data_IF_463058191694
#
_entry.id   IF_463058191694
#
_cell.length_a   1.000
_cell.length_b   1.000
_cell.length_c   1.000
_cell.angle_alpha   90.00
_cell.angle_beta   90.00
_cell.angle_gamma   90.00
#
_symmetry.space_group_name_H-M   'P 1'
#
loop_
_entity.id
_entity.type
_entity.pdbx_description
1 polymer ?
#
# COMPACT_ATOMS: atom_id res chain seq x y z
N UNK A 1 -26.18 1.30 51.87
CA UNK A 1 -26.06 -0.30 51.99
C UNK A 1 -24.23 -0.43 51.49
N UNK A 2 -23.47 -0.85 52.21
CA UNK A 2 -22.19 -0.87 51.72
C UNK A 2 -22.07 -2.83 50.95
N UNK A 3 -21.83 -2.44 49.77
CA UNK A 3 -21.53 -3.85 49.33
C UNK A 3 -20.67 -4.87 49.89
N UNK A 4 -21.12 -5.83 50.49
CA UNK A 4 -20.39 -7.30 51.04
C UNK A 4 -19.39 -7.68 49.90
N UNK A 5 -18.35 -8.02 50.38
CA UNK A 5 -17.71 -8.04 48.70
C UNK A 5 -17.70 -10.05 49.11
N UNK A 6 -18.47 -10.80 47.90
CA UNK A 6 -18.28 -11.54 47.13
C UNK A 6 -16.87 -12.28 46.88
N UNK A 7 -16.70 -13.15 47.57
CA UNK A 7 -15.71 -13.88 47.95
C UNK A 7 -16.28 -15.88 47.31
N UNK A 8 -17.59 -15.72 46.73
CA UNK A 8 -18.28 -17.21 46.01
C UNK A 8 -16.87 -17.45 44.61
N UNK A 9 -16.28 -16.51 44.03
CA UNK A 9 -15.32 -17.06 43.07
C UNK A 9 -14.67 -15.92 42.66
N UNK A 10 -13.78 -15.75 41.74
CA UNK A 10 -12.80 -15.47 41.28
C UNK A 10 -12.57 -14.85 39.12
N UNK A 11 -12.44 -14.01 39.34
CA UNK A 11 -12.44 -13.65 37.98
C UNK A 11 -11.08 -13.49 37.27
N UNK A 12 -10.66 -14.48 36.49
CA UNK A 12 -9.58 -14.55 35.52
C UNK A 12 -9.76 -13.65 34.30
N UNK A 13 -8.45 -13.15 34.19
CA UNK A 13 -8.13 -13.10 33.02
C UNK A 13 -6.78 -13.67 32.34
N UNK A 14 -6.90 -13.80 31.03
CA UNK A 14 -5.62 -14.89 30.15
C UNK A 14 -5.25 -13.99 28.87
N UNK A 15 -4.43 -14.33 28.25
CA UNK A 15 -3.60 -14.14 26.95
C UNK A 15 -4.87 -14.30 25.40
N UNK A 16 -5.85 -14.78 26.21
CA UNK A 16 -7.16 -14.80 25.44
C UNK A 16 -8.49 -13.93 26.09
N UNK A 17 -9.44 -12.96 24.77
CA UNK A 17 -9.73 -12.05 25.00
C UNK A 17 -10.92 -12.16 25.83
N UNK A 18 -11.37 -13.60 26.11
CA UNK A 18 -12.79 -14.10 27.01
C UNK A 18 -12.14 -13.15 28.61
N UNK A 19 -12.69 -13.16 29.71
CA UNK A 19 -12.64 -13.07 31.25
C UNK A 19 -13.49 -14.36 31.69
N UNK A 20 -13.07 -14.71 32.83
CA UNK A 20 -13.69 -16.05 32.92
C UNK A 20 -13.94 -15.94 34.44
N UNK A 21 -15.15 -16.19 35.21
CA UNK A 21 -14.92 -15.95 36.21
C UNK A 21 -15.99 -17.79 36.88
N UNK A 22 -14.98 -17.87 38.09
CA UNK A 22 -14.90 -19.29 38.50
C UNK A 22 -14.78 -19.22 40.01
N UNK A 23 -16.07 -20.38 40.15
CA UNK A 23 -16.16 -20.68 41.83
C UNK A 23 -15.51 -21.43 42.17
N UNK A 24 -15.00 -20.67 43.70
CA UNK A 24 -13.49 -20.59 44.54
C UNK A 24 -14.42 -21.99 45.36
N UNK A 25 -13.64 -23.30 45.56
CA UNK A 25 -14.13 -23.92 46.57
C UNK A 25 -14.65 -23.65 48.51
N UNK A 26 -15.45 -24.06 48.98
CA UNK A 26 -16.08 -23.93 50.26
C UNK A 26 -14.97 -24.48 50.94
N UNK A 27 -15.08 -24.67 52.33
CA UNK A 27 -14.00 -24.85 53.45
C UNK A 27 -14.29 -26.18 53.20
N UNK A 28 -15.79 -26.83 53.22
CA UNK A 28 -16.38 -27.60 53.70
C UNK A 28 -16.26 -28.41 52.70
N UNK A 29 -15.93 -28.18 51.46
CA UNK A 29 -15.87 -29.11 50.26
C UNK A 29 -14.52 -29.26 49.89
N UNK A 30 -13.66 -28.96 50.24
CA UNK A 30 -12.40 -29.44 50.68
C UNK A 30 -11.79 -30.73 50.98
N UNK A 31 -11.40 -31.74 50.47
CA UNK A 31 -11.33 -32.67 51.16
C UNK A 31 -10.45 -32.93 52.46
N UNK A 32 -10.67 -33.66 53.28
CA UNK A 32 -10.05 -33.33 54.63
C UNK A 32 -8.07 -33.74 54.69
N UNK A 33 -7.78 -34.81 53.62
CA UNK A 33 -6.60 -35.03 53.87
C UNK A 33 -6.03 -35.54 52.44
N UNK A 34 -5.07 -34.45 51.83
CA UNK A 34 -4.65 -34.96 50.33
C UNK A 34 -3.25 -34.20 50.47
N UNK A 35 -2.44 -34.23 51.70
CA UNK A 35 -1.15 -34.35 51.85
C UNK A 35 -0.65 -35.38 51.69
N UNK A 36 -0.21 -35.61 49.89
CA UNK A 36 0.38 -36.87 49.56
C UNK A 36 0.01 -37.89 48.20
N UNK A 37 -0.93 -37.35 47.69
CA UNK A 37 -2.15 -37.75 46.84
C UNK A 37 -1.39 -37.32 45.30
N UNK A 38 -0.71 -38.01 44.16
CA UNK A 38 0.15 -37.57 42.91
C UNK A 38 -1.02 -37.05 42.11
N UNK A 39 -2.69 -37.10 41.95
CA UNK A 39 -3.28 -36.83 41.22
C UNK A 39 -4.14 -35.88 42.41
N UNK A 40 -3.70 -34.12 41.54
CA UNK A 40 -4.55 -32.66 41.54
C UNK A 40 -5.87 -33.14 40.35
N UNK A 41 -7.08 -33.12 41.15
CA UNK A 41 -8.31 -33.09 40.47
C UNK A 41 -8.49 -31.55 40.25
N UNK A 42 -9.17 -30.84 39.20
CA UNK A 42 -9.68 -29.70 39.02
C UNK A 42 -10.92 -29.45 39.88
N UNK A 43 -10.93 -28.77 40.68
CA UNK A 43 -12.46 -28.04 41.42
C UNK A 43 -13.54 -28.18 40.39
N UNK A 44 -13.29 -27.30 39.29
CA UNK A 44 -14.40 -26.97 38.57
C UNK A 44 -14.09 -27.03 37.08
N UNK A 45 -14.25 -27.71 35.94
CA UNK A 45 -13.94 -27.48 34.27
C UNK A 45 -14.98 -26.61 33.99
N UNK A 46 -15.59 -26.00 34.14
CA UNK A 46 -16.19 -24.61 33.22
C UNK A 46 -16.29 -23.75 33.92
N UNK A 47 -16.06 -22.62 33.58
CA UNK A 47 -16.25 -21.20 33.92
C UNK A 47 -17.82 -20.99 34.49
N UNK A 48 -18.46 -20.22 35.58
CA UNK A 48 -19.46 -20.28 36.01
C UNK A 48 -19.66 -19.06 34.92
N UNK A 49 -19.34 -17.95 34.83
CA UNK A 49 -19.68 -17.24 33.71
C UNK A 49 -18.92 -16.81 33.08
N UNK A 50 -18.80 -16.30 31.85
CA UNK A 50 -18.20 -15.97 30.73
C UNK A 50 -18.36 -14.33 30.11
N UNK A 51 -17.10 -13.54 30.22
CA UNK A 51 -17.28 -12.32 29.60
C UNK A 51 -16.96 -12.53 27.54
N UNK A 52 -17.69 -12.36 27.05
CA UNK A 52 -17.09 -12.51 25.24
C UNK A 52 -15.75 -11.58 25.32
N UNK A 53 -15.27 -12.27 24.47
CA UNK A 53 -13.90 -11.19 24.00
C UNK A 53 -14.28 -11.68 22.58
N UNK A 54 -13.63 -10.30 21.64
CA UNK A 54 -13.50 -10.89 20.01
C UNK A 54 -12.09 -11.20 19.68
N UNK A 55 -12.19 -11.61 18.16
CA UNK A 55 -11.35 -12.31 17.52
C UNK A 55 -9.97 -11.26 17.52
N UNK A 56 -9.42 -11.68 17.41
CA UNK A 56 -8.24 -11.18 17.42
C UNK A 56 -7.47 -11.21 16.17
N UNK A 57 -6.77 -10.60 15.26
CA UNK A 57 -5.92 -10.83 14.06
C UNK A 57 -4.68 -11.26 14.79
N UNK A 58 -4.30 -12.10 13.85
CA UNK A 58 -2.84 -13.09 14.34
C UNK A 58 -2.11 -13.37 13.37
N UNK A 59 -2.53 -13.09 12.43
CA UNK A 59 -1.63 -13.27 10.64
C UNK A 59 -2.27 -11.99 9.59
N UNK A 60 -0.99 -11.75 8.80
CA UNK A 60 -0.71 -10.60 8.05
C UNK A 60 -0.06 -10.80 7.01
N UNK A 61 -0.84 -10.58 5.99
CA UNK A 61 0.03 -10.37 4.46
C UNK A 61 -0.24 -9.35 3.28
N UNK A 62 0.50 -8.43 3.15
CA UNK A 62 0.94 -7.20 2.26
C UNK A 62 0.81 -7.54 1.26
N UNK A 63 -0.28 -7.50 0.11
CA UNK A 63 0.07 -7.85 -0.88
C UNK A 63 0.99 -7.04 -1.83
N UNK A 64 1.67 -7.49 -2.92
CA UNK A 64 2.29 -6.96 -3.95
C UNK A 64 1.90 -5.47 -4.48
N UNK A 65 0.40 -5.16 -4.21
CA UNK A 65 0.17 -3.93 -4.77
C UNK A 65 0.40 -2.96 -3.37
N UNK A 66 1.04 -3.31 -2.69
CA UNK A 66 0.97 -2.52 -1.73
C UNK A 66 -0.31 -1.65 -1.17
N UNK A 67 -1.44 -2.03 -1.12
CA UNK A 67 -2.65 -1.34 -0.96
C UNK A 67 -3.38 -2.78 -0.23
N UNK A 68 -3.86 -4.18 -0.61
CA UNK A 68 -4.91 -5.02 0.14
C UNK A 68 -3.31 -5.67 1.12
N UNK A 69 -4.25 -6.08 2.43
CA UNK A 69 -3.88 -7.15 3.45
C UNK A 69 -4.47 -8.11 3.25
N UNK A 70 -4.27 -9.16 3.33
CA UNK A 70 -5.13 -10.90 3.92
C UNK A 70 -4.58 -10.88 4.77
N UNK A 71 -5.66 -11.05 5.84
CA UNK A 71 -5.37 -11.34 7.34
C UNK A 71 -5.48 -12.63 8.19
N UNK A 72 -5.62 -13.20 9.10
CA UNK A 72 -6.50 -14.50 9.66
C UNK A 72 -6.32 -14.28 11.26
N UNK A 73 -7.75 -13.94 11.56
CA UNK A 73 -8.17 -13.90 13.21
C UNK A 73 -7.91 -15.21 14.01
N UNK A 74 -7.57 -15.34 15.22
CA UNK A 74 -8.17 -16.36 16.19
C UNK A 74 -9.53 -17.10 16.12
N UNK A 75 -9.96 -16.51 15.48
CA UNK A 75 -11.23 -17.94 14.67
C UNK A 75 -11.37 -18.69 13.80
N UNK A 76 -9.95 -18.36 12.94
CA UNK A 76 -9.91 -18.97 11.41
C UNK A 76 -10.49 -18.26 10.21
N UNK A 77 -10.88 -16.71 10.51
CA UNK A 77 -11.56 -16.24 9.50
C UNK A 77 -10.45 -15.61 9.04
N UNK A 78 -10.37 -15.59 7.47
CA UNK A 78 -9.70 -14.75 6.50
C UNK A 78 -10.64 -13.56 6.08
N UNK A 79 -9.88 -12.51 5.74
CA UNK A 79 -10.56 -11.29 5.53
C UNK A 79 -9.43 -10.27 4.97
N UNK A 80 -9.74 -9.51 4.23
CA UNK A 80 -9.28 -9.00 3.08
C UNK A 80 -9.56 -7.14 3.22
N UNK A 81 -8.02 -6.36 3.38
CA UNK A 81 -8.20 -4.80 3.67
C UNK A 81 -8.11 -4.31 2.89
N UNK A 82 -8.32 -2.89 2.17
CA UNK A 82 -7.92 -1.97 1.38
C UNK A 82 -7.09 -0.73 2.46
N UNK A 83 -6.48 -1.08 2.34
CA UNK A 83 -5.11 -0.27 3.63
C UNK A 83 -5.54 1.54 2.84
N UNK A 84 -5.53 1.45 1.40
CA UNK A 84 -5.63 2.98 0.96
C UNK A 84 -6.99 3.64 1.88
N UNK A 85 -8.08 3.20 1.69
CA UNK A 85 -9.13 3.35 2.11
C UNK A 85 -9.57 3.21 3.61
N UNK A 86 -8.44 2.90 4.40
CA UNK A 86 -8.62 2.23 6.26
C UNK A 86 -9.86 1.58 6.25
N UNK A 87 -10.43 0.18 5.18
CA UNK A 87 -11.31 -0.34 5.17
C UNK A 87 -11.51 -1.52 5.41
N UNK A 88 -12.25 -2.59 5.73
CA UNK A 88 -12.47 -3.84 5.35
C UNK A 88 -13.12 -4.25 3.67
N UNK A 89 -12.56 -5.00 2.94
CA UNK A 89 -13.17 -5.29 1.80
C UNK A 89 -14.01 -6.24 1.55
N UNK A 90 -13.65 -7.50 2.60
CA UNK A 90 -13.86 -9.16 1.98
C UNK A 90 -13.99 -9.63 3.07
N UNK A 91 -14.88 -10.51 3.80
CA UNK A 91 -15.25 -11.23 4.79
C UNK A 91 -14.57 -12.74 3.75
N UNK A 92 -14.02 -13.42 3.95
CA UNK A 92 -13.44 -14.56 2.88
C UNK A 92 -14.12 -16.09 3.71
N UNK A 93 -13.72 -15.58 5.43
CA UNK A 93 -14.60 -16.86 6.19
C UNK A 93 -12.71 -17.88 6.38
N UNK A 94 -13.51 -19.25 6.67
CA UNK A 94 -12.34 -20.00 7.17
C UNK A 94 -12.05 -20.88 6.14
N UNK A 95 -11.05 -20.19 5.67
CA UNK A 95 -10.05 -20.77 4.08
C UNK A 95 -8.65 -21.09 4.73
N UNK A 96 -7.91 -21.75 3.32
CA UNK A 96 -6.39 -21.83 3.64
C UNK A 96 -5.76 -20.30 3.87
N UNK A 97 -4.97 -19.57 4.30
CA UNK A 97 -4.74 -18.46 4.40
C UNK A 97 -3.13 -18.26 3.25
N UNK A 98 -2.84 -19.13 2.98
CA UNK A 98 -1.73 -19.18 2.19
C UNK A 98 -1.70 -19.15 0.51
N UNK A 99 -2.94 -20.01 0.79
CA UNK A 99 -3.65 -20.55 -0.53
C UNK A 99 -4.34 -19.04 -1.29
N UNK A 100 -5.02 -18.22 -0.12
CA UNK A 100 -6.15 -17.30 -0.68
C UNK A 100 -4.81 -15.70 -1.03
N UNK A 101 -3.94 -15.98 -0.24
CA UNK A 101 -2.30 -14.97 -0.57
C UNK A 101 -2.11 -15.15 -1.65
N UNK A 102 -1.57 -16.58 -2.35
CA UNK A 102 -1.16 -16.99 -3.53
C UNK A 102 -2.17 -16.88 -4.56
N UNK A 103 -3.47 -17.11 -4.63
CA UNK A 103 -4.82 -17.03 -5.07
C UNK A 103 -4.84 -14.83 -5.64
N UNK A 104 -4.24 -14.08 -4.76
CA UNK A 104 -4.22 -12.67 -4.93
C UNK A 104 -3.42 -12.11 -5.00
N UNK A 105 -2.19 -12.51 -5.00
CA UNK A 105 -1.04 -12.33 -5.20
C UNK A 105 -0.78 -12.04 -7.32
N UNK A 106 -0.20 -10.60 -7.62
CA UNK A 106 -0.20 -10.53 -8.77
C UNK A 106 1.25 -10.16 -9.20
N UNK A 107 2.02 -10.44 -10.57
CA UNK A 107 3.19 -10.12 -10.72
C UNK A 107 3.43 -8.33 -10.84
N UNK A 108 2.97 -7.89 -10.05
CA UNK A 108 3.39 -6.05 -9.80
C UNK A 108 4.29 -5.67 -8.63
N UNK A 109 5.13 -4.90 -8.85
CA UNK A 109 6.01 -4.40 -7.53
C UNK A 109 5.54 -3.46 -7.75
N UNK A 110 5.22 -2.90 -5.76
CA UNK A 110 4.70 -1.52 -5.67
C UNK A 110 5.94 -1.37 -4.69
N UNK A 111 7.08 -0.38 -4.46
CA UNK A 111 7.67 -0.03 -2.77
C UNK A 111 6.92 -0.14 -1.50
N UNK A 112 7.44 -0.70 -0.80
CA UNK A 112 6.62 -0.45 0.27
C UNK A 112 6.52 0.84 1.22
N UNK A 113 5.59 1.19 1.65
CA UNK A 113 4.83 2.91 1.76
C UNK A 113 4.27 2.80 3.58
N UNK A 114 4.64 1.62 4.20
CA UNK A 114 3.71 1.56 5.29
C UNK A 114 3.74 0.03 6.03
N UNK A 115 4.16 0.60 7.53
CA UNK A 115 4.25 -1.06 8.65
C UNK A 115 3.02 -1.32 8.75
N UNK A 116 2.74 -2.83 8.96
CA UNK A 116 1.67 -3.19 9.98
C UNK A 116 2.14 -3.80 11.27
N UNK A 117 1.36 -3.57 11.99
CA UNK A 117 1.66 -3.69 13.77
C UNK A 117 -0.04 -4.38 14.19
N UNK A 118 0.21 -5.90 14.56
CA UNK A 118 -0.58 -6.75 15.09
C UNK A 118 -1.04 -6.55 16.90
N UNK A 119 -0.44 -5.96 17.75
CA UNK A 119 -0.03 -5.78 18.96
C UNK A 119 -1.71 -5.60 19.91
N UNK A 120 -2.21 -4.80 19.03
CA UNK A 120 -3.27 -4.66 19.62
C UNK A 120 -4.85 -5.92 19.22
N UNK A 121 -4.42 -7.30 18.54
CA UNK A 121 -5.37 -7.57 17.63
C UNK A 121 -5.98 -6.99 16.62
N UNK A 122 -5.93 -5.52 16.25
CA UNK A 122 -6.34 -4.85 15.04
C UNK A 122 -5.06 -5.15 14.11
N UNK A 123 -5.42 -4.62 13.13
CA UNK A 123 -4.52 -3.92 11.80
C UNK A 123 -4.20 -2.52 12.19
N UNK A 124 -2.93 -2.10 12.80
CA UNK A 124 -2.52 -0.66 12.71
C UNK A 124 -1.51 -0.33 11.93
N UNK A 125 -1.68 0.63 10.86
CA UNK A 125 -0.51 0.95 10.40
C UNK A 125 -0.26 2.48 10.31
N UNK A 126 0.95 1.92 10.46
CA UNK A 126 2.14 2.83 10.56
C UNK A 126 2.71 3.68 9.41
N UNK A 127 2.60 4.73 8.93
CA UNK A 127 3.23 5.64 8.69
C UNK A 127 4.65 6.61 8.74
N UNK A 128 5.83 6.76 8.64
CA UNK A 128 6.93 7.01 8.77
C UNK A 128 7.76 7.73 7.34
N UNK A 129 8.84 8.65 7.90
CA UNK A 129 9.99 9.45 6.80
C UNK A 129 10.94 8.28 6.61
N UNK A 130 11.38 7.30 7.93
CA UNK A 130 12.80 6.37 8.14
C UNK A 130 12.54 5.03 7.66
N UNK A 131 12.56 4.28 8.55
CA UNK A 131 12.62 2.73 7.79
C UNK A 131 12.29 2.07 6.42
N UNK A 132 10.79 3.00 6.80
CA UNK A 132 9.88 2.72 5.32
C UNK A 132 9.48 4.27 5.88
N UNK A 133 9.71 4.37 4.06
CA UNK A 133 8.84 6.05 3.41
C UNK A 133 8.00 5.84 2.60
N UNK A 134 7.19 6.97 3.54
CA UNK A 134 5.36 7.17 3.26
C UNK A 134 5.26 7.38 2.09
N UNK A 135 6.44 8.14 0.99
CA UNK A 135 6.45 8.56 -0.48
C UNK A 135 6.94 7.65 -0.91
N UNK A 136 7.25 6.68 -0.98
CA UNK A 136 8.00 5.67 -1.84
C UNK A 136 6.94 5.14 -2.93
N UNK A 137 5.22 5.29 -2.96
CA UNK A 137 4.48 4.33 -4.18
C UNK A 137 4.37 5.22 -4.52
N UNK A 138 4.41 5.51 -5.76
CA UNK A 138 3.60 6.11 -6.75
C UNK A 138 3.10 4.81 -7.79
N UNK A 139 2.21 5.15 -8.12
CA UNK A 139 1.36 4.23 -9.03
C UNK A 139 0.48 5.11 -9.87
N UNK A 140 0.05 4.40 -11.03
CA UNK A 140 -0.92 4.55 -11.86
C UNK A 140 -2.08 5.01 -11.75
N UNK A 141 -3.16 6.03 -11.80
CA UNK A 141 -4.71 5.70 -10.97
C UNK A 141 -5.32 4.80 -11.60
N UNK A 142 -5.01 4.10 -13.20
CA UNK A 142 -5.84 3.71 -13.19
C UNK A 142 -5.50 2.01 -12.99
N UNK A 143 -4.13 1.64 -12.31
CA UNK A 143 -3.84 0.14 -12.05
C UNK A 143 -4.21 0.18 -10.35
N UNK A 144 -4.48 1.85 -9.94
CA UNK A 144 -4.74 2.02 -8.23
C UNK A 144 -6.55 1.65 -8.33
N UNK A 145 -7.16 1.57 -9.65
CA UNK A 145 -8.60 1.74 -9.95
C UNK A 145 -8.96 2.99 -9.15
N UNK A 146 -8.58 3.82 -8.85
CA UNK A 146 -9.29 5.28 -8.81
C UNK A 146 -9.67 5.96 -9.65
N UNK A 147 -11.11 6.52 -9.56
CA UNK A 147 -11.60 7.27 -10.72
C UNK A 147 -10.63 8.34 -11.23
N UNK A 148 -10.60 8.38 -12.76
CA UNK A 148 -9.56 9.60 -13.21
C UNK A 148 -10.74 10.14 -13.99
N UNK A 149 -10.89 11.41 -13.72
CA UNK A 149 -11.34 12.13 -14.98
C UNK A 149 -10.96 12.22 -15.94
N UNK A 150 -11.85 12.37 -17.40
CA UNK A 150 -11.95 12.37 -18.02
C UNK A 150 -10.97 11.49 -18.55
N UNK A 151 -11.22 9.89 -18.19
CA UNK A 151 -10.13 8.18 -18.35
C UNK A 151 -8.77 9.05 -18.26
N UNK A 152 -8.17 10.02 -17.91
CA UNK A 152 -6.49 10.32 -17.95
C UNK A 152 -6.02 9.52 -17.24
N UNK A 153 -5.27 8.46 -17.34
CA UNK A 153 -4.29 7.68 -16.35
C UNK A 153 -3.52 9.16 -15.87
N UNK A 154 -3.42 9.07 -14.60
CA UNK A 154 -2.50 10.02 -13.39
C UNK A 154 -1.49 9.53 -12.92
N UNK A 155 -0.29 10.14 -12.36
CA UNK A 155 0.01 9.46 -11.48
C UNK A 155 -0.11 10.29 -10.17
N UNK A 156 -0.19 9.03 -8.89
CA UNK A 156 -0.94 9.16 -7.74
C UNK A 156 0.21 8.48 -7.07
N UNK A 157 0.50 9.34 -5.17
CA UNK A 157 1.25 8.46 -4.34
C UNK A 157 0.30 8.27 -3.09
N UNK A 158 1.00 6.74 -2.83
CA UNK A 158 -0.40 6.74 -2.02
C UNK A 158 -0.35 6.92 -0.38
N UNK A 159 1.04 7.13 -0.21
CA UNK A 159 1.38 7.81 1.35
C UNK A 159 0.82 9.17 1.05
N UNK A 160 0.82 10.42 0.20
CA UNK A 160 0.25 11.86 -0.09
C UNK A 160 -1.26 11.21 0.30
N UNK A 161 -1.90 10.25 -0.91
CA UNK A 161 -3.69 10.26 -1.09
C UNK A 161 -4.07 10.17 0.89
N UNK A 162 -3.12 9.16 1.40
CA UNK A 162 -3.85 8.55 2.80
C UNK A 162 -3.86 9.56 3.65
N UNK A 163 -2.87 10.30 3.92
CA UNK A 163 -2.76 11.81 4.50
C UNK A 163 -3.58 12.72 4.46
N UNK A 164 -3.71 13.24 3.18
CA UNK A 164 -4.74 13.93 2.36
C UNK A 164 -6.40 13.56 3.40
N UNK A 165 -6.50 12.38 2.75
CA UNK A 165 -7.71 12.22 3.39
C UNK A 165 -7.90 11.77 4.74
N UNK A 166 -6.54 11.38 5.71
CA UNK A 166 -6.43 11.36 7.51
C UNK A 166 -7.09 12.39 7.74
N UNK A 167 -6.97 13.63 6.99
CA UNK A 167 -6.74 15.18 7.69
C UNK A 167 -7.75 15.76 6.55
N UNK A 168 -8.80 14.98 6.26
CA UNK A 168 -9.38 16.04 5.07
C UNK A 168 -10.28 17.34 6.14
N UNK A 169 -10.64 16.90 7.51
CA UNK A 169 -11.51 17.59 8.13
C UNK A 169 -10.28 19.22 8.52
N UNK A 170 -8.99 18.74 8.63
CA UNK A 170 -8.02 19.60 9.11
C UNK A 170 -8.34 20.58 8.30
N UNK A 171 -7.61 20.31 6.75
CA UNK A 171 -7.25 20.78 5.84
C UNK A 171 -8.83 21.40 5.26
N UNK A 172 -10.09 21.11 5.68
CA UNK A 172 -11.26 22.20 5.86
C UNK A 172 -11.44 23.24 6.61
N UNK A 173 -11.14 22.99 8.14
CA UNK A 173 -10.91 23.86 8.93
C UNK A 173 -10.09 25.34 8.64
N UNK A 174 -8.89 24.60 8.47
CA UNK A 174 -7.83 25.61 7.70
C UNK A 174 -8.10 26.64 6.92
N UNK A 175 -8.76 26.10 5.45
CA UNK A 175 -9.53 27.02 4.52
C UNK A 175 -10.86 27.44 5.19
N UNK A 176 -10.72 27.42 6.27
CA UNK A 176 -12.23 28.75 6.69
C UNK A 176 -11.56 29.41 7.47
N UNK A 177 -10.57 29.13 8.23
CA UNK A 177 -9.45 29.79 8.89
C UNK A 177 -9.11 31.49 8.15
N UNK A 178 -8.28 30.38 7.28
CA UNK A 178 -7.61 31.81 6.17
C UNK A 178 -8.61 32.70 5.16
N UNK A 179 -9.34 32.10 4.77
CA UNK A 179 -11.00 32.51 4.00
C UNK A 179 -11.49 34.14 4.97
N UNK A 180 -11.53 33.69 5.80
CA UNK A 180 -12.20 34.62 7.01
C UNK A 180 -11.64 35.99 7.24
N UNK A 181 -10.10 36.52 6.49
CA UNK A 181 -9.31 37.86 6.23
C UNK A 181 -9.97 38.36 4.72
N UNK A 182 -10.32 37.84 3.59
CA UNK A 182 -10.06 38.30 2.38
C UNK A 182 -11.70 38.06 1.39
N UNK A 183 -12.73 38.72 1.89
CA UNK A 183 -13.34 38.69 1.24
C UNK A 183 -13.42 39.15 -0.27
N UNK A 184 -12.60 38.49 -0.70
CA UNK A 184 -12.58 39.36 -2.51
C UNK A 184 -12.30 38.29 -3.74
N UNK A 185 -12.06 36.95 -3.48
CA UNK A 185 -11.58 35.98 -4.40
C UNK A 185 -12.60 34.97 -4.62
N UNK A 186 -13.18 34.82 -6.37
CA UNK A 186 -13.87 33.89 -6.46
C UNK A 186 -12.28 32.69 -6.96
N UNK A 187 -11.87 32.27 -6.19
CA UNK A 187 -10.80 31.00 -6.11
C UNK A 187 -11.43 29.56 -5.68
N UNK A 188 -12.73 29.61 -5.40
CA UNK A 188 -13.36 28.44 -4.80
C UNK A 188 -13.56 27.15 -5.64
N UNK A 189 -13.17 27.10 -6.56
CA UNK A 189 -13.49 25.75 -7.73
C UNK A 189 -11.93 25.04 -8.17
N UNK A 190 -10.73 26.03 -8.41
CA UNK A 190 -9.40 25.45 -8.28
C UNK A 190 -8.64 24.51 -7.56
N UNK A 191 -9.14 24.47 -6.06
CA UNK A 191 -8.52 23.48 -5.06
C UNK A 191 -8.78 22.58 -4.35
N UNK A 192 -10.39 21.73 -5.26
CA UNK A 192 -10.91 20.81 -5.23
C UNK A 192 -9.83 19.14 -5.01
N UNK A 193 -9.28 18.68 -4.67
CA UNK A 193 -8.43 17.89 -4.55
C UNK A 193 -9.26 16.75 -5.20
N UNK A 194 -8.91 16.18 -5.99
CA UNK A 194 -10.33 14.57 -6.40
C UNK A 194 -10.17 14.45 -5.47
N UNK A 195 -11.47 14.00 -4.42
CA UNK A 195 -11.93 13.37 -4.25
C UNK A 195 -11.64 11.75 -4.29
N UNK A 196 -10.64 10.98 -4.31
CA UNK A 196 -10.37 9.71 -4.29
C UNK A 196 -11.25 8.95 -4.02
N UNK A 197 -11.60 8.97 -2.58
CA UNK A 197 -12.03 7.95 -1.43
C UNK A 197 -12.33 8.88 -0.07
N UNK A 198 -12.82 8.65 0.95
CA UNK A 198 -12.98 9.02 2.21
C UNK A 198 -12.76 8.19 3.23
N UNK A 199 -12.03 8.03 4.17
CA UNK A 199 -11.65 7.28 5.44
C UNK A 199 -12.76 7.44 6.24
N UNK A 200 -12.93 6.42 7.20
CA UNK A 200 -14.02 6.37 7.76
C UNK A 200 -14.10 7.18 9.03
N UNK A 201 -14.68 7.74 9.25
CA UNK A 201 -14.56 9.22 10.33
C UNK A 201 -14.18 8.56 11.90
N UNK A 202 -14.43 7.40 12.22
CA UNK A 202 -14.22 6.59 13.46
C UNK A 202 -12.75 5.80 13.59
N UNK A 203 -12.12 6.34 12.12
CA UNK A 203 -10.50 5.72 12.64
C UNK A 203 -9.93 6.77 13.53
N UNK A 204 -9.13 6.35 14.06
CA UNK A 204 -8.06 6.88 15.48
C UNK A 204 -7.11 6.92 14.73
N UNK A 205 -6.78 8.24 14.56
CA UNK A 205 -5.70 8.64 14.03
C UNK A 205 -4.26 9.16 15.08
N UNK A 206 -3.04 8.83 15.01
CA UNK A 206 -2.40 8.79 16.11
C UNK A 206 -1.20 9.23 15.65
N UNK A 207 -0.48 10.25 16.73
CA UNK A 207 0.99 11.25 16.03
C UNK A 207 1.83 10.38 17.39
N UNK A 208 2.82 10.10 17.17
CA UNK A 208 3.86 9.93 17.67
C UNK A 208 5.13 9.38 17.46
N UNK A 209 6.16 9.54 18.16
CA UNK A 209 7.57 9.21 17.95
C UNK A 209 7.99 7.76 17.54
N UNK A 210 9.16 7.61 17.11
CA UNK A 210 9.45 6.49 16.53
C UNK A 210 9.70 5.70 18.23
N UNK A 211 9.92 6.02 18.76
CA UNK A 211 9.97 5.03 20.04
C UNK A 211 9.12 4.34 20.99
N UNK A 212 7.50 5.50 20.49
CA UNK A 212 6.49 4.67 20.86
C UNK A 212 6.32 5.55 21.78
N UNK A 213 6.50 6.74 22.14
CA UNK A 213 5.20 7.91 22.92
C UNK A 213 4.54 8.69 21.76
N UNK A 214 3.23 8.27 22.26
CA UNK A 214 2.35 9.17 21.74
C UNK A 214 2.17 10.60 21.91
N UNK A 215 2.00 11.26 21.09
CA UNK A 215 2.19 12.52 20.92
C UNK A 215 0.57 13.58 21.01
N UNK A 216 -0.09 12.81 20.35
CA UNK A 216 -1.72 12.79 20.22
C UNK A 216 -2.25 11.75 19.60
N UNK A 217 -3.57 12.02 20.15
CA UNK A 217 -4.70 10.98 19.32
C UNK A 217 -5.99 11.69 19.64
N UNK A 218 -6.72 11.46 17.79
CA UNK A 218 -8.14 11.50 17.76
C UNK A 218 -8.59 10.74 16.65
N UNK A 219 -9.97 11.20 16.49
CA UNK A 219 -10.62 10.47 15.44
C UNK A 219 -10.43 10.99 14.18
N UNK A 220 -10.42 10.65 13.32
CA UNK A 220 -10.28 11.44 11.20
C UNK A 220 -11.66 12.46 11.59
N UNK A 221 -12.97 12.19 12.11
CA UNK A 221 -14.10 13.06 11.94
C UNK A 221 -13.62 13.93 12.71
N UNK A 222 -13.23 14.52 13.79
CA UNK A 222 -12.97 14.95 14.96
C UNK A 222 -11.65 15.90 14.81
N UNK A 223 -10.89 16.19 13.25
CA UNK A 223 -9.73 16.68 13.46
C UNK A 223 -10.39 18.03 13.06
N UNK A 224 -11.13 18.77 12.37
CA UNK A 224 -11.45 19.94 12.31
C UNK A 224 -12.27 20.90 13.33
N UNK A 225 -12.44 20.01 14.99
CA UNK A 225 -12.70 21.18 15.91
C UNK A 225 -11.34 22.09 16.46
N UNK A 226 -11.96 23.53 17.13
CA UNK A 226 -10.85 24.08 17.58
C UNK A 226 -9.98 23.37 18.16
N UNK A 227 -9.96 22.69 19.25
CA UNK A 227 -8.46 21.83 20.00
C UNK A 227 -8.00 21.30 19.35
N UNK A 228 -9.02 20.01 18.56
CA UNK A 228 -8.00 19.11 17.58
C UNK A 228 -7.12 19.92 16.47
N UNK A 229 -7.28 20.99 16.19
CA UNK A 229 -6.91 22.20 15.18
C UNK A 229 -5.45 22.43 15.74
N UNK A 230 -5.51 22.94 16.70
CA UNK A 230 -4.15 23.79 17.00
C UNK A 230 -3.25 21.93 17.94
N UNK A 231 -4.16 21.31 18.41
CA UNK A 231 -3.35 20.03 18.62
C UNK A 231 -2.06 19.26 17.42
N UNK A 232 -3.28 19.69 16.36
CA UNK A 232 -2.58 19.09 15.06
C UNK A 232 -2.05 19.60 14.45
N UNK A 233 -1.60 21.12 14.50
CA UNK A 233 -0.74 22.06 13.56
C UNK A 233 0.86 21.79 14.80
N UNK A 234 0.35 22.06 16.03
CA UNK A 234 1.79 21.56 16.86
C UNK A 234 2.33 20.61 17.11
N UNK A 235 1.68 18.93 16.37
CA UNK A 235 2.62 17.86 16.66
C UNK A 235 2.36 17.14 15.13
N UNK A 236 2.05 17.79 14.45
CA UNK A 236 2.46 16.98 12.97
C UNK A 236 3.88 17.09 12.41
N UNK A 237 4.24 15.88 11.72
CA UNK A 237 5.58 16.23 11.61
C UNK A 237 5.68 16.74 10.42
N UNK A 238 6.83 18.04 10.50
CA UNK A 238 6.96 18.66 9.44
C UNK A 238 6.89 18.09 8.00
N UNK A 239 7.66 16.79 7.69
CA UNK A 239 7.29 15.97 6.32
C UNK A 239 5.95 15.85 5.92
N UNK A 240 4.78 16.10 6.51
CA UNK A 240 3.92 16.00 6.43
C UNK A 240 3.57 17.01 6.24
N UNK A 241 3.44 18.43 6.88
CA UNK A 241 3.16 19.66 6.74
C UNK A 241 3.83 19.80 5.27
N UNK A 242 4.89 19.09 4.78
CA UNK A 242 5.34 19.43 3.21
C UNK A 242 4.43 19.02 2.19
N UNK A 243 3.54 18.09 2.68
CA UNK A 243 2.63 17.42 1.88
C UNK A 243 1.27 18.58 1.27
N UNK A 244 1.23 18.38 2.68
CA UNK A 244 -0.77 18.39 3.21
C UNK A 244 -0.40 20.20 2.68
N UNK A 245 0.31 20.99 3.59
CA UNK A 245 0.13 22.79 3.58
C UNK A 245 0.70 23.16 2.05
N UNK A 246 2.66 22.61 1.99
CA UNK A 246 3.25 23.14 1.13
C UNK A 246 2.84 22.85 -0.31
N UNK A 247 2.52 21.65 -0.20
CA UNK A 247 1.86 21.26 -1.69
C UNK A 247 3.12 20.80 -2.50
N UNK A 248 4.17 20.37 -1.69
CA UNK A 248 5.46 19.80 -2.28
C UNK A 248 5.39 18.64 -2.32
N UNK A 249 4.68 18.06 -3.64
CA UNK A 249 4.58 16.48 -4.15
C UNK A 249 6.00 16.16 -4.16
N UNK A 250 5.93 14.80 -3.62
CA UNK A 250 7.00 14.05 -3.46
C UNK A 250 7.65 13.91 -4.64
N UNK A 251 9.02 13.13 -4.78
CA UNK A 251 9.98 13.14 -6.10
C UNK A 251 9.84 12.29 -7.20
N UNK A 252 9.70 11.85 -7.89
CA UNK A 252 9.51 10.60 -8.53
C UNK A 252 10.55 9.68 -8.42
N UNK A 253 10.91 8.32 -8.35
CA UNK A 253 12.04 7.47 -8.10
C UNK A 253 12.65 6.91 -9.43
N UNK A 254 13.67 7.28 -9.13
CA UNK A 254 14.23 6.96 -11.04
C UNK A 254 15.19 6.06 -11.03
N UNK A 255 14.65 4.71 -12.24
CA UNK A 255 16.24 3.61 -11.80
C UNK A 255 16.62 4.17 -13.35
N UNK A 256 18.53 3.62 -13.13
CA UNK A 256 19.26 3.69 -14.54
C UNK A 256 18.90 2.03 -14.79
N UNK A 257 19.06 1.98 -16.46
CA UNK A 257 18.91 0.50 -17.10
C UNK A 257 19.96 0.97 -18.49
N UNK A 258 20.05 -0.13 -19.03
CA UNK A 258 20.72 -0.29 -20.64
C UNK A 258 20.06 -1.08 -21.19
N UNK A 259 19.78 -0.75 -22.49
CA UNK A 259 19.18 -1.20 -23.59
C UNK A 259 19.89 -1.39 -24.85
N UNK A 260 20.03 -2.76 -25.31
CA UNK A 260 21.01 -3.41 -25.92
C UNK A 260 20.27 -4.72 -26.82
N UNK A 261 21.19 -4.30 -28.20
CA UNK A 261 20.38 -5.36 -29.12
C UNK A 261 20.40 -6.62 -28.95
N UNK A 262 19.65 -7.29 -28.85
CA UNK A 262 19.53 -9.07 -28.51
C UNK A 262 20.96 -9.84 -29.52
N UNK A 263 21.47 -10.98 -29.54
CA UNK A 263 21.99 -11.65 -29.66
C UNK A 263 21.88 -12.11 -31.05
N UNK A 264 20.72 -12.50 -31.53
CA UNK A 264 19.53 -13.00 -32.64
C UNK A 264 19.62 -11.59 -33.20
N UNK A 265 19.37 -10.59 -33.20
CA UNK A 265 19.07 -9.30 -34.16
C UNK A 265 20.51 -9.01 -34.77
N UNK A 266 21.15 -9.73 -34.98
CA UNK A 266 22.36 -9.16 -36.30
C UNK A 266 23.05 -7.60 -36.05
N UNK A 267 22.22 -6.77 -35.18
CA UNK A 267 22.37 -5.53 -34.90
C UNK A 267 23.66 -5.18 -34.46
N UNK A 268 24.74 -4.10 -34.88
CA UNK A 268 25.82 -3.93 -34.20
C UNK A 268 25.52 -1.95 -33.65
N UNK A 269 24.77 -2.30 -32.71
CA UNK A 269 24.75 -0.76 -32.37
C UNK A 269 25.92 -0.23 -31.40
N UNK A 270 26.69 0.92 -31.87
CA UNK A 270 28.06 1.61 -31.38
C UNK A 270 27.95 1.92 -30.57
N UNK A 271 27.23 2.38 -29.43
CA UNK A 271 26.99 2.81 -28.46
C UNK A 271 25.62 2.59 -27.36
N UNK A 272 26.22 1.87 -26.31
CA UNK A 272 24.81 1.47 -25.01
C UNK A 272 25.33 2.53 -24.60
N UNK A 273 24.01 3.46 -24.32
CA UNK A 273 23.83 4.89 -23.70
C UNK A 273 23.06 3.68 -22.03
N UNK A 274 23.63 4.83 -20.86
CA UNK A 274 23.47 4.36 -19.71
C UNK A 274 22.08 5.09 -19.93
N UNK A 275 20.63 4.82 -19.76
CA UNK A 275 19.56 5.44 -19.45
C UNK A 275 18.89 5.32 -18.25
N UNK A 276 18.06 6.59 -18.13
CA UNK A 276 17.43 6.95 -16.74
C UNK A 276 15.67 6.84 -16.86
N UNK A 277 15.01 6.79 -16.13
CA UNK A 277 13.81 7.17 -16.24
C UNK A 277 12.85 6.88 -14.89
N UNK A 278 11.51 7.04 -14.84
CA UNK A 278 10.90 6.97 -13.80
C UNK A 278 11.19 5.07 -13.92
N UNK A 279 11.14 5.14 -12.31
CA UNK A 279 10.64 3.25 -11.89
C UNK A 279 9.68 2.93 -12.46
N UNK A 280 8.01 3.35 -12.26
CA UNK A 280 6.97 3.30 -13.02
C UNK A 280 7.11 3.12 -14.55
N UNK A 281 7.69 3.51 -15.36
CA UNK A 281 7.79 3.84 -16.72
C UNK A 281 7.61 2.08 -17.27
N UNK A 282 6.23 1.90 -17.96
CA UNK A 282 5.82 0.78 -18.67
C UNK A 282 7.28 0.37 -19.62
N UNK A 283 6.78 -1.02 -20.15
CA UNK A 283 7.69 -1.19 -20.96
C UNK A 283 7.22 -1.13 -22.42
N UNK A 284 6.15 -1.16 -22.45
CA UNK A 284 5.83 -0.37 -23.99
C UNK A 284 6.03 0.87 -24.25
N UNK A 285 6.86 1.78 -23.38
CA UNK A 285 7.29 3.32 -23.51
C UNK A 285 8.51 3.30 -23.86
N UNK A 286 9.20 1.91 -23.49
CA UNK A 286 10.57 1.34 -23.59
C UNK A 286 10.38 0.97 -24.83
N UNK A 287 9.74 -0.09 -25.45
CA UNK A 287 9.64 -0.69 -27.03
C UNK A 287 9.67 0.82 -27.87
N UNK A 288 8.68 1.53 -27.48
CA UNK A 288 8.33 2.75 -28.43
C UNK A 288 10.04 4.00 -28.79
N UNK A 289 10.39 4.05 -27.34
CA UNK A 289 11.66 4.80 -27.57
C UNK A 289 12.79 3.78 -28.43
N UNK A 290 12.87 2.89 -28.07
CA UNK A 290 13.74 1.65 -29.35
C UNK A 290 13.53 2.12 -30.70
N UNK A 291 11.97 2.09 -31.42
CA UNK A 291 11.94 2.34 -32.53
C UNK A 291 12.32 3.49 -32.50
N UNK A 292 11.39 4.54 -32.30
CA UNK A 292 11.97 5.95 -32.74
C UNK A 292 12.97 6.22 -32.33
N UNK A 293 13.89 6.24 -31.70
CA UNK A 293 15.25 6.96 -31.44
C UNK A 293 16.50 5.80 -31.75
N UNK A 294 16.42 4.40 -31.35
CA UNK A 294 17.75 3.47 -31.86
C UNK A 294 17.45 3.01 -33.31
N UNK A 295 16.52 2.71 -33.78
CA UNK A 295 16.49 2.20 -34.75
C UNK A 295 16.01 3.12 -35.88
N UNK A 296 15.15 4.21 -35.43
CA UNK A 296 14.40 5.36 -36.54
C UNK A 296 15.57 6.41 -36.25
N UNK A 297 16.64 6.36 -36.03
CA UNK A 297 17.58 7.25 -36.11
C UNK A 297 18.58 6.75 -37.35
N UNK A 298 18.50 5.65 -37.86
CA UNK A 298 19.35 5.28 -38.54
C UNK A 298 18.53 5.38 -40.29
N UNK A 299 17.29 5.89 -40.05
CA UNK A 299 16.72 6.28 -41.65
C UNK A 299 16.96 8.03 -41.49
N UNK A 300 17.47 8.57 -40.82
CA UNK A 300 17.17 10.26 -40.78
C UNK A 300 18.90 10.81 -41.46
N UNK A 301 19.42 10.05 -41.79
CA UNK A 301 20.61 9.97 -42.57
C UNK A 301 20.92 9.59 -44.04
N UNK A 302 19.71 9.32 -45.13
CA UNK A 302 19.92 8.80 -46.08
C UNK A 302 18.94 9.81 -46.69
N UNK A 303 19.42 11.06 -46.84
CA UNK A 303 18.91 12.17 -48.09
C UNK A 303 19.33 11.12 -49.30
N UNK A 304 18.52 10.56 -49.81
CA UNK A 304 18.33 10.31 -51.64
C UNK A 304 16.65 9.81 -51.89
N UNK A 305 16.73 11.45 -51.84
CA UNK A 305 14.90 11.09 -52.86
C UNK A 305 15.15 9.98 -54.27
N UNK A 306 13.85 9.80 -53.74
CA UNK A 306 12.95 9.37 -54.65
C UNK A 306 12.17 8.03 -53.92
N UNK A 307 10.94 8.28 -54.45
CA UNK A 307 9.37 7.45 -54.72
C UNK A 307 8.53 7.35 -53.31
N UNK A 308 7.71 8.19 -53.24
CA UNK A 308 6.52 7.72 -52.00
C UNK A 308 6.04 6.09 -52.68
N UNK A 309 5.69 5.73 -52.08
CA UNK A 309 4.97 4.29 -52.05
C UNK A 309 4.03 4.01 -50.38
N UNK A 310 3.07 3.85 -50.85
CA UNK A 310 1.49 3.83 -49.85
C UNK A 310 1.50 2.90 -49.16
N UNK A 311 2.08 2.74 -48.11
CA UNK A 311 1.51 1.52 -47.49
C UNK A 311 1.11 2.33 -46.25
N UNK A 312 1.06 2.84 -45.86
CA UNK A 312 -0.03 3.40 -44.35
C UNK A 312 -0.96 2.67 -43.62
N UNK A 313 -1.10 1.45 -43.89
CA UNK A 313 -1.73 0.31 -43.31
C UNK A 313 -0.71 -0.16 -42.10
N UNK A 314 0.35 0.20 -42.54
CA UNK A 314 1.70 -0.82 -41.77
C UNK A 314 2.50 -0.13 -40.15
N UNK A 315 2.14 1.23 -40.77
CA UNK A 315 2.91 2.07 -39.84
C UNK A 315 2.02 2.38 -38.34
N UNK A 316 0.60 2.09 -38.69
CA UNK A 316 -0.08 2.23 -37.61
C UNK A 316 -0.05 0.59 -35.94
N UNK A 317 0.54 -0.05 -36.08
CA UNK A 317 0.64 -1.43 -35.71
C UNK A 317 1.45 -0.62 -33.77
N UNK A 318 0.85 -0.42 -32.89
CA UNK A 318 1.96 -0.30 -31.60
C UNK A 318 3.36 -0.86 -31.51
N UNK A 319 4.15 0.11 -31.10
CA UNK A 319 5.50 -0.78 -30.87
C UNK A 319 5.66 -2.04 -30.00
N UNK A 320 4.82 -2.36 -29.43
CA UNK A 320 4.90 -3.94 -29.13
C UNK A 320 4.67 -4.50 -29.85
N UNK A 321 4.08 -4.59 -30.90
CA UNK A 321 3.83 -5.68 -31.90
C UNK A 321 5.29 -5.67 -33.14
N UNK A 322 6.02 -4.85 -32.84
CA UNK A 322 7.18 -4.56 -33.80
C UNK A 322 8.62 -4.72 -33.25
N UNK A 323 8.48 -4.64 -31.67
CA UNK A 323 9.89 -4.85 -30.50
C UNK A 323 9.47 -5.83 -29.70
N UNK A 324 9.64 -6.33 -29.30
CA UNK A 324 10.39 -7.40 -28.51
C UNK A 324 11.48 -7.18 -27.26
N UNK A 325 10.81 -6.92 -25.83
CA UNK A 325 11.83 -6.48 -25.04
C UNK A 325 12.05 -7.74 -23.84
N UNK A 326 13.10 -8.02 -23.91
CA UNK A 326 13.64 -9.22 -23.14
C UNK A 326 14.47 -8.44 -21.87
N UNK A 327 14.77 -9.48 -20.98
CA UNK A 327 15.17 -9.41 -19.81
C UNK A 327 15.63 -10.77 -18.93
N UNK A 328 16.99 -11.30 -18.93
CA UNK A 328 17.74 -12.46 -18.51
C UNK A 328 16.51 -13.89 -19.66
N UNK A 329 16.53 -13.28 -20.67
CA UNK A 329 15.80 -14.74 -21.41
C UNK A 329 14.71 -14.47 -21.60
N UNK A 330 13.59 -13.55 -20.73
CA UNK A 330 12.39 -13.59 -21.01
C UNK A 330 11.62 -12.36 -21.21
N UNK A 331 10.79 -12.82 -22.14
CA UNK A 331 10.16 -11.88 -22.68
C UNK A 331 9.13 -11.08 -21.50
N UNK A 332 9.45 -9.73 -21.96
CA UNK A 332 8.34 -8.95 -20.89
C UNK A 332 7.14 -8.47 -21.65
N UNK A 333 6.11 -8.26 -20.37
CA UNK A 333 4.99 -8.09 -20.66
C UNK A 333 4.87 -6.71 -21.22
N UNK A 334 4.37 -5.77 -22.30
CA UNK A 334 4.04 -4.30 -22.27
C UNK A 334 3.51 -3.96 -21.48
N UNK A 335 2.68 -4.19 -20.67
CA UNK A 335 1.85 -3.76 -19.18
C UNK A 335 2.89 -3.63 -17.93
N UNK A 336 3.92 -4.40 -17.89
CA UNK A 336 4.62 -4.15 -16.85
C UNK A 336 5.42 -2.64 -16.73
N UNK A 337 6.33 -2.68 -15.64
CA UNK A 337 6.91 -1.22 -15.35
C UNK A 337 8.05 -1.66 -15.21
N UNK A 338 9.61 -1.08 -15.13
CA UNK A 338 10.99 -0.80 -14.81
C UNK A 338 10.86 -1.77 -13.67
N UNK A 339 11.14 -1.26 -12.71
CA UNK A 339 10.23 -1.75 -11.14
C UNK A 339 10.36 -3.25 -11.12
N UNK A 340 9.08 -3.50 -11.52
CA UNK A 340 8.48 -4.97 -11.57
C UNK A 340 9.70 -6.05 -12.10
N UNK A 341 9.65 -5.53 -13.62
CA UNK A 341 10.79 -6.30 -14.16
C UNK A 341 12.48 -6.31 -13.21
N UNK A 342 12.72 -5.18 -12.71
CA UNK A 342 13.66 -4.97 -11.33
C UNK A 342 13.86 -6.14 -10.75
N UNK A 343 12.25 -5.94 -9.99
CA UNK A 343 11.94 -6.90 -8.67
C UNK A 343 11.98 -8.51 -9.20
N UNK A 344 11.58 -8.93 -10.43
CA UNK A 344 10.94 -9.93 -10.36
C UNK A 344 11.88 -11.32 -11.64
N UNK A 345 12.62 -9.95 -12.42
CA UNK A 345 12.84 -11.06 -13.27
C UNK A 345 14.62 -10.33 -13.59
N UNK A 346 15.00 -9.49 -13.70
CA UNK A 346 16.46 -9.31 -13.09
C UNK A 346 16.88 -9.49 -12.06
N UNK A 347 16.65 -9.19 -10.67
CA UNK A 347 17.14 -9.77 -9.67
C UNK A 347 18.48 -9.70 -9.00
N UNK A 348 19.08 -8.21 -9.70
CA UNK A 348 20.65 -8.33 -9.70
C UNK A 348 20.57 -6.37 -8.71
N UNK A 349 21.71 -6.67 -8.23
CA UNK A 349 22.01 -5.06 -7.86
C UNK A 349 22.60 -4.67 -8.87
N UNK A 350 22.99 -4.71 -9.84
CA UNK A 350 23.36 -3.92 -10.90
C UNK A 350 22.14 -3.36 -11.59
N UNK A 351 22.75 -2.39 -12.85
CA UNK A 351 21.83 -1.51 -13.48
C UNK A 351 20.89 -2.52 -13.82
N UNK A 352 19.31 -2.66 -14.31
CA UNK A 352 18.37 -2.98 -15.15
C UNK A 352 19.18 -3.20 -17.15
N UNK A 353 19.22 -4.66 -17.15
CA UNK A 353 19.79 -4.77 -18.62
C UNK A 353 18.72 -5.27 -19.48
N UNK A 354 17.85 -4.59 -20.62
CA UNK A 354 16.83 -4.78 -21.43
C UNK A 354 17.46 -5.14 -23.16
N UNK A 355 17.29 -6.34 -23.42
CA UNK A 355 17.81 -6.50 -24.72
C UNK A 355 16.38 -6.43 -25.91
N UNK A 356 16.66 -6.24 -26.70
CA UNK A 356 15.50 -6.34 -27.84
C UNK A 356 15.51 -6.59 -29.34
N UNK A 357 14.34 -7.01 -29.31
CA UNK A 357 14.59 -7.77 -31.00
C UNK A 357 13.07 -7.33 -31.73
N UNK A 358 13.78 -7.20 -32.98
CA UNK A 358 12.66 -6.76 -34.38
C UNK A 358 11.83 -8.13 -34.38
N UNK A 359 10.01 -8.09 -34.73
CA UNK A 359 9.44 -9.30 -34.81
C UNK A 359 9.63 -8.97 -36.22
N UNK A 360 9.96 -9.82 -37.11
CA UNK A 360 9.94 -10.39 -38.43
C UNK A 360 8.73 -11.10 -38.69
N UNK A 361 8.28 -11.43 -37.94
CA UNK A 361 6.64 -12.35 -37.72
C UNK A 361 5.81 -11.61 -38.01
N UNK A 362 5.31 -10.53 -38.78
CA UNK A 362 4.07 -9.93 -39.25
C UNK A 362 4.54 -9.20 -40.43
N UNK A 363 5.24 -9.44 -41.38
CA UNK A 363 4.97 -9.00 -43.22
C UNK A 363 3.51 -9.93 -43.47
#
# INVERSE_FOLDING_TARGET
MVPETDFSGIWVATANSTLNYWKLPKKEDLPVSSLGADHMVPYSDTPLRTIKGGAAIRKQHVLNDKRHIVTQDSDMNVCVYDVLKACKVEDVGKVNFDEEVKKRSKIVYVPNWFSVDLKTGMLTINLGQDEIDCFSAWVSSKEAGLPSPDNVDSKINYGSLILKALLEHWIAASQIQDDGEDEGSAASQANQTPEYFKIPGHTPLIISEVVGRGLYRLLVRDAGGDTEHHCLRDNLPPWVLDIIVEKNMPKFTKIPFYINPHKSSNMKVSKTDRLVANDFLQIHKVAEHVLEKILGADTTGINTGLGSSPNEEQDNLPAEDKIELVCNGQILDPQMDLRTVRHFIWKQATDLNLEFKTNSKRT
#
